data_IF_698631234258
#
_entry.id   IF_698631234258
#
_cell.length_a   1.000
_cell.length_b   1.000
_cell.length_c   1.000
_cell.angle_alpha   90.00
_cell.angle_beta   90.00
_cell.angle_gamma   90.00
#
_symmetry.space_group_name_H-M   'P 1'
#
loop_
_entity.id
_entity.type
_entity.pdbx_description
1 polymer ?
#
# COMPACT_ATOMS: atom_id res chain seq x y z
N UNK A 1 11.27 7.61 7.24
CA UNK A 1 10.91 7.13 5.67
C UNK A 1 9.76 7.54 5.31
N UNK A 2 9.26 8.85 4.86
CA UNK A 2 8.24 8.85 3.99
C UNK A 2 8.19 8.80 2.70
N UNK A 3 7.07 7.85 2.46
CA UNK A 3 6.90 7.58 0.84
C UNK A 3 5.45 8.17 0.03
N UNK A 4 5.89 8.99 -0.65
CA UNK A 4 4.79 9.51 -1.39
C UNK A 4 4.23 8.99 -2.96
N UNK A 5 3.26 8.22 -2.52
CA UNK A 5 2.24 7.27 -3.45
C UNK A 5 1.80 8.30 -4.64
N UNK A 6 1.90 7.80 -6.05
CA UNK A 6 1.05 8.70 -7.10
C UNK A 6 -0.88 8.76 -6.88
N UNK A 7 -1.38 9.41 -7.04
CA UNK A 7 -2.49 9.96 -6.79
C UNK A 7 -3.07 9.65 -8.66
N UNK A 8 -4.21 8.98 -8.74
CA UNK A 8 -4.71 8.89 -10.17
C UNK A 8 -5.04 9.98 -11.25
N UNK A 9 -4.92 11.66 -11.22
CA UNK A 9 -4.62 12.41 -10.98
C UNK A 9 -3.04 12.76 -11.77
N UNK A 10 -2.79 12.67 -12.83
CA UNK A 10 -1.31 12.89 -13.32
C UNK A 10 -1.14 13.81 -13.23
N UNK A 11 0.09 14.77 -12.55
CA UNK A 11 0.50 16.19 -12.58
C UNK A 11 1.23 16.47 -14.04
N UNK A 12 0.47 18.21 -14.07
CA UNK A 12 0.54 18.67 -15.25
C UNK A 12 -0.58 18.25 -16.75
N UNK A 13 -1.64 17.15 -16.61
CA UNK A 13 -2.23 16.81 -17.24
C UNK A 13 -4.41 17.56 -16.56
N UNK A 14 -4.42 17.97 -17.68
CA UNK A 14 -5.54 18.11 -17.56
C UNK A 14 -7.11 17.32 -17.75
N UNK A 15 -6.99 16.27 -16.59
CA UNK A 15 -8.07 15.16 -16.40
C UNK A 15 -9.32 15.21 -16.02
N UNK A 16 -9.68 16.63 -15.62
CA UNK A 16 -10.57 17.22 -14.59
C UNK A 16 -11.44 17.80 -15.67
N UNK A 17 -13.18 17.51 -15.57
CA UNK A 17 -14.00 18.62 -16.31
C UNK A 17 -13.72 20.32 -16.30
N UNK A 18 -13.99 20.88 -17.47
CA UNK A 18 -13.74 22.24 -17.20
C UNK A 18 -14.07 23.06 -15.64
N UNK A 19 -13.56 24.20 -15.05
CA UNK A 19 -13.75 24.44 -13.97
C UNK A 19 -13.36 23.58 -13.00
N UNK A 20 -13.43 22.40 -12.59
CA UNK A 20 -13.06 21.66 -11.46
C UNK A 20 -11.49 21.22 -11.05
N UNK A 21 -11.41 22.24 -10.02
CA UNK A 21 -9.99 21.89 -9.89
C UNK A 21 -9.77 20.64 -8.38
N UNK A 22 -8.62 20.23 -8.50
CA UNK A 22 -7.94 19.48 -7.34
C UNK A 22 -6.45 19.63 -7.46
N UNK A 23 -6.29 19.72 -5.91
CA UNK A 23 -4.51 20.11 -5.42
C UNK A 23 -3.83 19.44 -4.83
N UNK A 24 -3.97 17.89 -4.91
CA UNK A 24 -3.64 16.91 -4.23
C UNK A 24 -1.92 16.61 -4.63
N UNK A 25 -1.43 17.14 -5.90
CA UNK A 25 -0.23 16.94 -6.51
C UNK A 25 0.46 17.95 -5.55
N UNK A 26 -0.16 19.76 -5.54
CA UNK A 26 0.37 20.84 -5.47
C UNK A 26 0.59 20.61 -4.22
N UNK A 27 -0.46 20.33 -3.08
CA UNK A 27 -0.46 20.06 -1.76
C UNK A 27 0.80 18.97 -1.36
N UNK A 28 0.98 17.63 -2.42
CA UNK A 28 2.27 16.61 -1.93
C UNK A 28 3.40 17.61 -2.04
N UNK A 29 3.49 18.64 -2.94
CA UNK A 29 4.91 18.73 -3.26
C UNK A 29 5.29 20.11 -2.08
N UNK A 30 4.03 20.59 -1.78
CA UNK A 30 4.68 21.45 -0.57
C UNK A 30 5.07 21.10 0.69
N UNK A 31 3.93 19.94 0.90
CA UNK A 31 4.55 18.84 2.27
C UNK A 31 6.09 18.30 1.62
N UNK A 32 5.95 17.93 0.55
CA UNK A 32 7.95 17.27 0.31
C UNK A 32 8.78 18.65 0.63
N UNK A 33 8.41 19.10 0.10
CA UNK A 33 10.17 20.55 0.27
C UNK A 33 9.83 20.69 1.83
N UNK A 34 8.58 20.42 2.47
CA UNK A 34 9.13 20.91 3.78
C UNK A 34 9.26 19.88 4.41
N UNK A 35 9.28 18.68 4.40
CA UNK A 35 9.80 16.86 4.62
C UNK A 35 11.33 17.52 4.64
N UNK A 36 11.74 18.04 3.39
CA UNK A 36 13.06 18.29 2.91
C UNK A 36 13.93 19.41 4.00
N UNK A 37 13.42 20.54 4.22
CA UNK A 37 13.58 21.84 5.02
C UNK A 37 13.85 21.18 6.52
N UNK A 38 12.89 20.73 7.19
CA UNK A 38 12.95 19.72 8.27
C UNK A 38 14.04 18.50 8.18
N UNK A 39 14.46 17.96 7.51
CA UNK A 39 15.54 17.24 7.11
C UNK A 39 14.98 15.64 7.48
N UNK A 40 13.62 15.58 7.02
CA UNK A 40 13.14 14.44 7.09
C UNK A 40 13.14 13.45 5.68
N UNK A 41 13.96 12.40 5.78
CA UNK A 41 13.70 11.70 4.75
C UNK A 41 12.41 11.62 3.80
N UNK A 42 12.38 11.41 2.45
CA UNK A 42 11.44 11.42 1.82
C UNK A 42 11.72 10.28 0.33
N UNK A 43 10.71 9.16 0.13
CA UNK A 43 10.58 9.17 -1.71
C UNK A 43 9.81 9.72 -2.66
N UNK A 44 9.77 10.47 -3.80
CA UNK A 44 8.72 10.21 -4.59
C UNK A 44 8.47 9.52 -5.23
N UNK A 45 7.39 8.54 -5.38
CA UNK A 45 6.86 7.84 -6.45
C UNK A 45 6.65 8.42 -7.60
N UNK A 46 5.86 9.37 -7.53
CA UNK A 46 5.41 9.70 -8.90
C UNK A 46 6.09 9.65 -10.07
N UNK A 47 7.13 10.37 -9.97
CA UNK A 47 8.33 10.11 -11.17
C UNK A 47 8.17 8.99 -11.70
N UNK A 48 8.85 7.97 -11.02
CA UNK A 48 8.45 6.29 -11.57
C UNK A 48 7.53 6.15 -12.25
N UNK A 49 6.21 6.41 -11.99
CA UNK A 49 4.63 5.80 -12.33
C UNK A 49 4.78 7.00 -14.12
N UNK A 50 5.40 7.72 -13.36
CA UNK A 50 5.51 8.89 -14.97
C UNK A 50 6.00 8.63 -16.07
N UNK A 51 7.57 8.48 -15.88
CA UNK A 51 8.06 7.67 -16.45
C UNK A 51 8.10 6.07 -17.17
N UNK A 52 7.61 5.82 -16.48
CA UNK A 52 7.80 4.14 -17.01
C UNK A 52 6.24 3.42 -17.65
N UNK A 53 5.48 3.65 -19.05
CA UNK A 53 4.42 2.89 -19.29
C UNK A 53 3.80 4.40 -19.73
N UNK A 54 2.36 4.09 -19.37
CA UNK A 54 1.06 5.40 -19.68
C UNK A 54 0.66 4.98 -18.44
N UNK A 55 1.00 6.40 -17.50
CA UNK A 55 0.71 6.78 -16.06
C UNK A 55 -1.27 6.25 -15.66
N UNK A 56 -2.23 6.22 -16.54
CA UNK A 56 -3.46 5.76 -16.40
C UNK A 56 -3.60 4.14 -15.90
N UNK A 57 -2.80 3.49 -16.59
CA UNK A 57 -3.13 2.21 -16.67
C UNK A 57 -2.41 1.59 -14.95
N UNK A 58 -1.59 2.20 -14.49
CA UNK A 58 -1.18 1.60 -12.71
C UNK A 58 -2.54 1.92 -12.16
N UNK A 59 -3.36 2.46 -12.25
CA UNK A 59 -4.30 3.11 -11.78
C UNK A 59 -5.74 1.63 -11.70
N UNK A 60 -6.59 1.41 -11.25
CA UNK A 60 -7.87 0.55 -11.47
C UNK A 60 -8.75 1.88 -12.37
N UNK A 61 -9.64 2.00 -12.76
CA UNK A 61 -10.40 2.57 -13.39
C UNK A 61 -11.47 2.90 -12.64
N UNK A 62 -12.05 1.75 -11.97
CA UNK A 62 -13.71 2.20 -11.09
C UNK A 62 -13.04 2.51 -9.93
N UNK A 63 -11.86 2.30 -9.60
CA UNK A 63 -11.52 2.55 -8.08
C UNK A 63 -10.61 3.67 -8.01
N UNK A 64 -10.09 4.52 -6.83
CA UNK A 64 -9.17 5.20 -6.33
C UNK A 64 -8.02 4.37 -6.47
N UNK A 65 -7.47 3.35 -5.91
CA UNK A 65 -6.27 2.95 -6.25
C UNK A 65 -5.43 2.81 -7.25
N UNK A 66 -4.12 2.78 -7.20
CA UNK A 66 -3.56 1.78 -7.64
C UNK A 66 -3.65 0.22 -8.02
N UNK A 67 -3.13 -0.53 -9.06
CA UNK A 67 -3.34 -1.62 -9.21
C UNK A 67 -2.29 -2.64 -8.45
N UNK A 68 -2.61 -4.05 -8.23
CA UNK A 68 -1.31 -4.88 -7.59
C UNK A 68 0.00 -4.59 -8.48
N UNK A 69 0.13 -4.66 -10.01
CA UNK A 69 1.01 -4.20 -10.32
C UNK A 69 1.83 -2.90 -10.16
N UNK A 70 1.47 -2.10 -10.30
CA UNK A 70 1.72 -1.02 -9.33
C UNK A 70 2.81 -0.88 -8.36
N UNK A 71 1.81 -1.67 -7.03
CA UNK A 71 1.97 -1.73 -5.86
C UNK A 71 3.57 -2.56 -5.96
N UNK A 72 3.41 -3.95 -6.84
CA UNK A 72 4.85 -4.56 -6.96
C UNK A 72 5.75 -4.01 -7.63
N UNK A 73 5.81 -2.84 -8.35
CA UNK A 73 6.80 -2.09 -8.98
C UNK A 73 7.14 -1.00 -8.27
N UNK A 74 6.36 -0.58 -7.34
CA UNK A 74 6.37 0.17 -5.94
C UNK A 74 7.38 -0.10 -5.21
N UNK A 75 7.34 -1.86 -4.63
CA UNK A 75 7.91 -2.59 -4.05
C UNK A 75 9.40 -2.79 -4.51
N UNK A 76 9.43 -2.80 -5.75
CA UNK A 76 11.14 -2.79 -6.34
C UNK A 76 11.59 -1.88 -6.31
N UNK A 77 11.13 -0.33 -6.32
CA UNK A 77 12.13 0.68 -6.35
C UNK A 77 12.19 1.04 -4.58
N UNK A 78 11.09 0.97 -3.74
CA UNK A 78 11.48 1.14 -2.48
C UNK A 78 12.55 -0.06 -1.75
N UNK A 79 12.22 -1.20 -2.51
CA UNK A 79 13.54 -2.04 -2.06
C UNK A 79 15.21 -1.54 -2.45
N UNK A 80 15.32 -0.55 -3.45
CA UNK A 80 16.48 -0.05 -3.96
C UNK A 80 16.77 1.17 -3.04
N UNK A 81 15.67 1.99 -3.02
CA UNK A 81 15.81 2.83 -2.28
C UNK A 81 16.31 2.57 -0.28
N UNK A 82 15.69 1.60 0.14
CA UNK A 82 16.20 1.08 1.25
C UNK A 82 17.32 0.49 1.57
N UNK A 83 17.75 -0.31 0.66
CA UNK A 83 19.30 -1.08 0.29
C UNK A 83 20.03 0.42 0.31
N UNK A 84 20.12 1.36 -0.28
CA UNK A 84 20.64 2.21 -1.19
C UNK A 84 21.11 3.23 0.10
N UNK A 85 20.25 3.61 0.88
CA UNK A 85 19.99 4.66 2.10
C UNK A 85 20.29 4.17 3.36
N UNK A 86 19.91 3.03 3.90
CA UNK A 86 19.15 2.58 4.79
C UNK A 86 20.46 1.23 5.21
N UNK A 87 20.82 0.27 4.50
CA UNK A 87 21.63 -0.66 4.17
C UNK A 87 20.55 -1.80 4.66
N UNK A 88 19.31 -1.60 4.56
CA UNK A 88 18.18 -2.51 4.41
C UNK A 88 17.59 -3.38 3.56
N UNK A 89 19.03 -4.49 2.72
CA UNK A 89 18.60 -4.94 1.50
C UNK A 89 17.68 -6.04 2.12
N UNK A 90 17.12 -6.50 0.70
CA UNK A 90 16.30 -7.55 0.38
C UNK A 90 16.70 -8.37 -0.06
N UNK A 91 16.49 -9.82 -0.22
CA UNK A 91 16.75 -10.44 -1.88
C UNK A 91 16.30 -10.43 -2.65
N UNK A 92 17.50 -9.58 -3.87
CA UNK A 92 16.74 -9.46 -5.19
C UNK A 92 15.87 -10.59 -6.20
N UNK A 93 16.13 -11.71 -5.30
CA UNK A 93 15.24 -12.90 -6.50
C UNK A 93 13.63 -12.68 -5.97
N UNK A 94 13.78 -11.84 -4.62
CA UNK A 94 12.02 -11.71 -3.90
C UNK A 94 11.41 -10.86 -5.32
N UNK A 95 12.02 -9.10 -5.63
CA UNK A 95 11.38 -8.67 -6.47
C UNK A 95 11.64 -8.94 -8.01
N UNK A 96 12.40 -10.24 -8.44
CA UNK A 96 12.03 -10.22 -9.84
C UNK A 96 10.83 -10.97 -10.58
N UNK A 97 10.03 -10.12 -11.39
CA UNK A 97 8.76 -10.78 -11.44
C UNK A 97 8.94 -12.22 -12.59
N UNK A 98 10.05 -12.81 -13.19
CA UNK A 98 10.37 -14.16 -13.42
C UNK A 98 10.20 -14.83 -12.45
N UNK A 99 9.96 -14.73 -11.00
CA UNK A 99 10.11 -15.67 -9.71
C UNK A 99 8.01 -14.96 -9.51
N UNK A 100 7.73 -15.07 -10.21
CA UNK A 100 6.11 -14.44 -9.70
C UNK A 100 5.25 -15.64 -11.18
N UNK A 101 3.99 -16.20 -10.11
CA UNK A 101 3.00 -16.30 -11.48
C UNK A 101 1.92 -15.43 -10.86
N UNK A 102 1.17 -15.18 -12.17
CA UNK A 102 -0.01 -13.85 -11.87
C UNK A 102 -0.81 -14.56 -12.66
N UNK A 103 -2.25 -13.91 -12.41
CA UNK A 103 -4.04 -14.59 -12.76
C UNK A 103 -4.62 -13.27 -12.64
N UNK A 104 -5.18 -13.40 -14.02
CA UNK A 104 -5.90 -12.28 -14.32
C UNK A 104 -7.34 -12.52 -13.76
N UNK A 105 -8.39 -11.68 -13.18
CA UNK A 105 -9.27 -11.90 -12.75
C UNK A 105 -9.99 -10.53 -13.46
N UNK A 106 -11.06 -11.78 -15.08
CA UNK A 106 -11.19 -10.44 -16.10
C UNK A 106 -12.55 -9.80 -15.53
N UNK A 107 -12.98 -8.57 -15.85
CA UNK A 107 -14.04 -7.71 -15.00
C UNK A 107 -14.31 -7.37 -13.71
N UNK A 108 -13.57 -8.08 -13.35
CA UNK A 108 -14.07 -8.77 -11.39
C UNK A 108 -14.49 -7.65 -10.43
N UNK A 109 -13.99 -6.67 -10.19
CA UNK A 109 -13.82 -5.39 -9.73
C UNK A 109 -14.35 -4.66 -9.82
N UNK A 110 -15.51 -4.09 -9.37
CA UNK A 110 -16.00 -2.53 -9.55
C UNK A 110 -15.76 -1.71 -7.91
N UNK A 111 -14.96 -0.79 -8.40
CA UNK A 111 -14.36 0.03 -7.56
C UNK A 111 -15.47 1.08 -6.85
N UNK A 112 -15.16 1.33 -5.65
CA UNK A 112 -15.81 2.10 -5.04
C UNK A 112 -16.25 3.93 -6.07
N UNK A 113 -15.81 4.32 -6.47
CA UNK A 113 -16.13 5.63 -7.37
C UNK A 113 -17.37 4.80 -8.72
N UNK A 114 -16.74 3.57 -9.18
CA UNK A 114 -18.01 2.73 -10.31
C UNK A 114 -19.18 2.66 -9.25
N UNK A 115 -18.93 1.86 -8.29
CA UNK A 115 -20.37 1.57 -7.71
C UNK A 115 -21.35 2.71 -7.30
N UNK A 116 -20.28 4.27 -7.31
CA UNK A 116 -21.57 5.13 -7.11
C UNK A 116 -21.60 5.67 -8.28
N UNK A 117 -21.16 5.62 -9.44
CA UNK A 117 -21.90 6.39 -10.67
C UNK A 117 -22.60 4.55 -11.53
N UNK A 118 -22.40 3.64 -11.41
CA UNK A 118 -23.20 2.77 -11.84
C UNK A 118 -21.94 1.87 -12.64
N UNK A 119 -22.41 0.08 -12.98
CA UNK A 119 -20.95 -0.48 -13.85
C UNK A 119 -21.64 -0.05 -15.06
N UNK A 120 -23.16 0.12 -15.74
CA UNK A 120 -23.02 0.65 -16.92
C UNK A 120 -22.34 1.92 -17.42
N UNK A 121 -22.11 2.56 -17.14
CA UNK A 121 -21.17 3.56 -17.23
C UNK A 121 -19.93 3.63 -16.98
N UNK A 122 -19.24 2.81 -15.52
CA UNK A 122 -18.06 2.98 -15.15
C UNK A 122 -17.36 1.48 -15.68
N UNK A 123 -18.09 0.59 -16.48
CA UNK A 123 -17.88 -0.83 -16.48
C UNK A 123 -17.15 -1.58 -15.37
N UNK A 124 -16.36 -2.32 -15.46
CA UNK A 124 -15.53 -3.13 -14.71
C UNK A 124 -14.30 -3.46 -14.87
N UNK A 125 -13.40 -3.29 -14.12
CA UNK A 125 -11.63 -3.64 -13.76
C UNK A 125 -11.42 -4.33 -13.88
N UNK A 126 -10.52 -5.19 -14.04
CA UNK A 126 -9.47 -6.37 -14.22
C UNK A 126 -8.78 -6.41 -12.48
N UNK A 127 -8.32 -7.63 -12.09
CA UNK A 127 -7.59 -7.67 -11.25
C UNK A 127 -6.55 -8.60 -10.94
N UNK A 128 -5.31 -8.20 -10.92
CA UNK A 128 -4.47 -9.63 -11.36
C UNK A 128 -4.15 -9.52 -9.26
N UNK A 129 -3.65 -11.17 -9.72
CA UNK A 129 -3.36 -11.55 -8.11
C UNK A 129 -2.25 -12.56 -8.62
N UNK A 130 -1.16 -12.42 -7.56
CA UNK A 130 0.48 -12.41 -7.47
C UNK A 130 0.88 -14.01 -6.55
N UNK A 131 1.04 -15.00 -7.22
CA UNK A 131 1.78 -16.10 -6.18
C UNK A 131 3.37 -16.20 -6.45
N UNK A 132 3.93 -16.18 -4.93
CA UNK A 132 5.35 -16.24 -5.61
C UNK A 132 5.80 -18.08 -5.90
N UNK A 133 6.85 -17.75 -6.89
CA UNK A 133 7.27 -19.34 -6.99
C UNK A 133 8.52 -19.75 -6.06
N UNK A 134 8.53 -18.92 -5.14
CA UNK A 134 9.45 -19.41 -4.29
C UNK A 134 8.89 -20.05 -3.00
N UNK A 135 9.17 -20.73 -1.63
CA UNK A 135 8.84 -20.81 -0.48
C UNK A 135 8.69 -19.77 0.34
N UNK A 136 6.99 -19.62 0.79
CA UNK A 136 7.43 -18.34 1.89
C UNK A 136 6.46 -19.34 2.64
N UNK A 137 6.59 -18.42 4.16
CA UNK A 137 5.70 -18.74 5.53
C UNK A 137 5.86 -17.75 6.22
N UNK A 138 4.38 -17.23 6.31
CA UNK A 138 4.06 -15.68 7.31
C UNK A 138 3.06 -16.17 8.14
N UNK A 139 2.90 -15.68 9.24
CA UNK A 139 2.02 -15.06 10.42
C UNK A 139 1.99 -13.89 10.13
N UNK A 140 0.14 -13.63 9.62
CA UNK A 140 -0.67 -12.45 9.75
C UNK A 140 -1.47 -12.52 11.25
N UNK A 141 -1.81 -11.14 11.73
CA UNK A 141 -2.79 -11.24 12.76
C UNK A 141 -2.49 -9.81 12.94
N UNK A 142 -4.26 -9.59 13.18
CA UNK A 142 -4.81 -8.60 13.86
C UNK A 142 -5.49 -9.02 14.86
N UNK A 143 -5.43 -8.39 16.60
CA UNK A 143 -6.31 -9.08 17.19
C UNK A 143 -7.42 -8.45 17.63
N UNK A 144 -7.21 -6.76 16.87
CA UNK A 144 -8.85 -6.08 16.96
C UNK A 144 -9.51 -7.05 16.39
N UNK A 145 -9.59 -7.61 15.27
CA UNK A 145 -10.36 -7.92 14.18
C UNK A 145 -10.37 -9.77 14.45
N UNK A 146 -9.64 -10.20 15.54
CA UNK A 146 -9.89 -11.97 15.94
C UNK A 146 -9.48 -12.80 15.00
N UNK A 147 -8.12 -12.25 14.20
CA UNK A 147 -7.89 -13.41 13.43
C UNK A 147 -6.56 -13.45 13.59
N UNK A 148 -5.76 -15.00 13.13
CA UNK A 148 -4.18 -15.08 12.70
C UNK A 148 -4.54 -16.13 11.60
N UNK A 149 -4.08 -15.63 10.89
CA UNK A 149 -3.33 -16.61 9.15
C UNK A 149 -1.94 -16.81 9.36
N UNK A 150 -1.88 -18.32 9.47
CA UNK A 150 -0.42 -18.91 8.82
C UNK A 150 -0.34 -19.84 8.19
N UNK A 151 0.44 -19.94 6.88
CA UNK A 151 0.94 -20.34 6.42
C UNK A 151 1.68 -19.57 4.69
N UNK A 152 1.77 -20.06 3.37
CA UNK A 152 2.52 -19.30 2.12
C UNK A 152 1.82 -18.16 1.87
N UNK A 153 1.94 -17.03 1.70
CA UNK A 153 2.15 -15.80 0.75
C UNK A 153 0.56 -15.70 0.34
N UNK A 154 -0.50 -16.16 -0.12
CA UNK A 154 -1.50 -16.68 -0.78
C UNK A 154 -2.99 -16.78 0.11
N UNK A 155 -2.14 -17.56 1.31
CA UNK A 155 -3.16 -17.65 2.19
C UNK A 155 -2.74 -16.56 3.58
N UNK A 156 -1.51 -16.52 4.01
CA UNK A 156 -1.26 -15.76 5.12
C UNK A 156 -1.51 -14.13 5.20
N UNK A 157 -0.91 -13.72 3.41
CA UNK A 157 -1.17 -12.29 3.85
C UNK A 157 -1.86 -11.90 2.49
N UNK A 158 -2.53 -12.48 2.42
CA UNK A 158 -3.67 -12.94 1.06
C UNK A 158 -4.90 -13.32 1.52
N UNK A 159 -6.01 -12.53 1.28
CA UNK A 159 -7.35 -13.19 1.57
C UNK A 159 -8.21 -13.60 0.27
N UNK A 160 -8.60 -14.91 -0.03
CA UNK A 160 -9.09 -15.64 -1.26
C UNK A 160 -10.21 -15.85 -0.94
N UNK A 161 -11.18 -15.60 0.03
CA UNK A 161 -12.44 -15.66 0.57
C UNK A 161 -12.75 -13.91 -0.65
N UNK A 162 -11.74 -13.08 -0.43
CA UNK A 162 -12.27 -11.53 -1.02
C UNK A 162 -12.63 -11.87 -2.39
N UNK A 163 -12.22 -12.94 -3.42
CA UNK A 163 -12.21 -13.59 -4.60
C UNK A 163 -12.68 -14.50 -4.93
N UNK A 164 -13.20 -15.33 -3.80
CA UNK A 164 -14.03 -16.54 -4.05
C UNK A 164 -15.54 -16.45 -5.02
N UNK A 165 -15.96 -15.49 -5.24
CA UNK A 165 -16.78 -15.25 -5.33
C UNK A 165 -16.98 -13.93 -6.20
N UNK A 166 -17.72 -13.21 -7.59
CA UNK A 166 -17.40 -11.82 -7.73
C UNK A 166 -18.63 -11.52 -7.27
N UNK A 167 -18.56 -10.14 -6.43
CA UNK A 167 -19.66 -9.15 -6.14
C UNK A 167 -19.25 -7.97 -6.29
N UNK A 168 -19.94 -7.36 -7.56
CA UNK A 168 -19.61 -5.78 -7.66
C UNK A 168 -20.02 -5.02 -6.70
N UNK A 169 -21.17 -5.31 -6.34
CA UNK A 169 -21.43 -4.38 -5.02
C UNK A 169 -21.19 -4.69 -3.65
N UNK A 170 -21.29 -5.84 -3.14
CA UNK A 170 -20.83 -5.95 -1.58
C UNK A 170 -19.47 -6.30 -1.58
N UNK A 171 -18.91 -6.74 -3.05
CA UNK A 171 -17.62 -7.20 -2.64
C UNK A 171 -16.55 -6.17 -2.26
N UNK A 172 -15.19 -6.10 -1.75
CA UNK A 172 -14.10 -5.84 -2.14
C UNK A 172 -12.94 -6.73 -2.89
N UNK A 173 -12.71 -6.75 -3.96
CA UNK A 173 -11.54 -7.54 -4.49
C UNK A 173 -10.27 -6.69 -4.14
N UNK A 174 -10.19 -5.80 -3.83
CA UNK A 174 -8.72 -4.64 -3.57
C UNK A 174 -8.25 -5.18 -2.12
N UNK A 175 -9.13 -5.63 -1.14
CA UNK A 175 -8.46 -6.22 -0.22
C UNK A 175 -8.29 -7.75 0.18
N UNK A 176 -8.09 -8.33 -1.35
CA UNK A 176 -7.64 -9.68 -1.25
C UNK A 176 -6.42 -9.20 -0.68
N UNK A 177 -5.70 -8.44 -0.55
CA UNK A 177 -4.34 -7.63 -0.58
C UNK A 177 -4.36 -7.26 1.02
N UNK A 178 -3.62 -8.04 1.90
CA UNK A 178 -3.79 -7.86 3.44
C UNK A 178 -5.16 -7.11 4.60
N UNK A 179 -6.15 -7.87 3.58
CA UNK A 179 -7.21 -7.99 4.23
C UNK A 179 -8.27 -6.68 4.49
N UNK A 180 -7.53 -5.80 4.55
CA UNK A 180 -8.32 -4.37 4.82
C UNK A 180 -7.46 -3.45 5.22
N UNK A 181 -8.08 -2.63 6.23
CA UNK A 181 -7.24 -1.52 6.86
C UNK A 181 -7.69 -1.56 8.70
N UNK A 182 -6.68 -2.53 8.51
CA UNK A 182 -6.59 -2.73 10.31
C UNK A 182 -5.69 -1.65 11.12
N UNK A 183 -6.44 -1.82 12.27
CA UNK A 183 -5.76 -0.22 13.20
C UNK A 183 -4.34 -0.31 13.44
N UNK A 184 -3.93 -1.85 13.80
CA UNK A 184 -2.71 -2.44 14.12
C UNK A 184 -2.76 -3.84 13.82
N UNK A 185 -1.90 -4.02 12.75
CA UNK A 185 -1.73 -5.85 12.31
C UNK A 185 -0.19 -6.05 12.29
N UNK A 186 0.20 -7.43 12.63
CA UNK A 186 1.65 -7.86 12.69
C UNK A 186 1.73 -8.95 10.81
N UNK A 187 2.67 -8.86 10.92
CA UNK A 187 3.13 -10.12 10.00
C UNK A 187 4.64 -10.43 9.61
N UNK A 188 4.59 -11.34 10.62
CA UNK A 188 5.90 -12.19 10.70
C UNK A 188 6.25 -13.26 9.63
N UNK A 189 7.47 -13.05 8.87
CA UNK A 189 8.31 -14.03 8.05
C UNK A 189 9.17 -14.68 8.55
N UNK A 190 8.73 -16.27 8.36
CA UNK A 190 9.55 -16.94 8.82
C UNK A 190 11.00 -17.66 8.21
N UNK A 191 10.79 -17.15 7.12
CA UNK A 191 11.41 -17.24 5.96
C UNK A 191 12.74 -16.30 5.84
N UNK A 192 12.42 -14.92 6.32
CA UNK A 192 13.84 -13.77 6.77
C UNK A 192 14.12 -13.59 8.26
N UNK A 193 13.67 -14.34 8.96
CA UNK A 193 13.54 -14.17 10.18
C UNK A 193 14.73 -13.18 10.99
N UNK A 194 16.05 -13.01 10.14
CA UNK A 194 17.24 -11.94 10.80
C UNK A 194 16.69 -10.26 9.80
N UNK A 195 15.66 -10.58 9.13
CA UNK A 195 15.64 -9.23 8.55
C UNK A 195 15.40 -8.32 9.52
N UNK A 196 15.19 -6.77 8.70
CA UNK A 196 14.46 -5.47 9.53
C UNK A 196 13.66 -5.73 9.87
N UNK A 197 12.82 -4.95 11.26
CA UNK A 197 12.02 -4.96 11.83
C UNK A 197 11.51 -3.36 11.07
N UNK A 198 10.00 -3.54 10.51
CA UNK A 198 9.64 -2.76 9.64
C UNK A 198 8.10 -1.61 10.50
N UNK A 199 8.20 -0.78 10.77
CA UNK A 199 6.76 -0.09 10.88
C UNK A 199 6.15 0.65 9.58
N UNK A 200 5.06 0.24 9.16
CA UNK A 200 4.43 1.15 8.32
C UNK A 200 2.93 1.86 8.89
N UNK A 201 2.98 2.89 8.75
CA UNK A 201 2.27 3.82 8.92
C UNK A 201 1.60 4.09 7.34
N UNK A 202 -0.41 3.55 7.23
CA UNK A 202 -0.55 3.36 5.95
C UNK A 202 -2.22 4.29 6.08
N UNK A 203 -2.63 4.23 5.08
CA UNK A 203 -3.48 4.25 4.65
C UNK A 203 -4.14 3.14 3.95
N UNK A 204 -5.31 2.89 2.89
CA UNK A 204 -6.05 2.02 1.91
C UNK A 204 -5.15 1.69 1.27
N UNK A 205 -4.22 2.81 -0.02
CA UNK A 205 -3.30 2.28 -1.04
C UNK A 205 -2.37 1.25 -0.59
N UNK A 206 -1.55 1.47 0.63
CA UNK A 206 -0.63 0.50 0.96
C UNK A 206 -1.23 -1.27 0.91
N UNK A 207 -2.25 -1.11 1.14
CA UNK A 207 -3.03 -2.84 1.09
C UNK A 207 -2.62 -3.61 0.00
N UNK A 208 -2.42 -3.36 -1.25
CA UNK A 208 -1.50 -4.12 -2.50
C UNK A 208 -0.18 -4.41 -2.30
N UNK A 209 0.31 -3.21 -1.41
CA UNK A 209 2.34 -3.07 -1.48
C UNK A 209 2.37 -3.97 -0.12
N UNK A 210 1.35 -3.94 1.09
CA UNK A 210 2.04 -4.49 2.55
C UNK A 210 2.16 -6.04 2.09
N UNK A 211 1.73 -7.16 1.18
CA UNK A 211 2.42 -8.23 1.18
C UNK A 211 3.29 -8.29 0.58
N UNK A 212 3.54 -7.78 -0.95
CA UNK A 212 4.84 -7.64 -0.68
C UNK A 212 6.45 -7.23 0.30
N UNK A 213 5.96 -6.32 0.66
CA UNK A 213 7.04 -5.37 1.76
C UNK A 213 7.46 -6.35 2.81
N UNK A 214 6.08 -7.51 3.36
CA UNK A 214 6.17 -8.31 4.08
C UNK A 214 7.20 -9.08 3.88
N UNK A 215 7.74 -9.98 2.58
CA UNK A 215 8.67 -10.80 2.41
C UNK A 215 9.88 -9.99 2.37
N UNK A 216 10.52 -8.48 2.36
CA UNK A 216 11.32 -7.92 2.66
C UNK A 216 12.38 -8.05 3.78
N UNK A 217 11.43 -8.12 5.17
CA UNK A 217 11.68 -7.92 6.18
C UNK A 217 11.12 -9.26 7.38
N UNK A 218 11.98 -9.35 8.65
CA UNK A 218 11.68 -10.54 9.69
C UNK A 218 9.75 -9.99 9.95
N UNK A 219 10.18 -8.38 10.63
CA UNK A 219 8.20 -8.66 11.04
C UNK A 219 7.73 -7.41 10.10
N UNK A 220 6.89 -7.15 9.48
CA UNK A 220 6.02 -5.93 9.37
C UNK A 220 5.01 -5.39 9.98
N UNK A 221 4.86 -4.43 11.01
CA UNK A 221 3.59 -3.98 12.00
C UNK A 221 3.26 -2.27 10.82
N UNK A 222 2.10 -3.13 10.42
CA UNK A 222 1.10 -1.96 9.99
C UNK A 222 0.08 -1.33 10.66
N UNK A 223 0.09 -0.17 10.49
CA UNK A 223 -0.71 0.99 11.96
C UNK A 223 -1.32 2.11 10.39
N UNK A 224 -3.04 1.83 11.04
CA UNK A 224 -4.03 2.84 10.02
C UNK A 224 -4.25 3.98 11.45
N UNK A 225 -4.19 4.74 11.14
CA UNK A 225 -4.46 6.14 12.32
C UNK A 225 -5.91 6.41 12.06
N UNK A 226 -6.56 6.52 10.92
CA UNK A 226 -8.48 6.36 10.66
C UNK A 226 -9.03 5.35 11.98
N UNK A 227 -8.24 4.45 12.45
CA UNK A 227 -9.07 3.19 13.49
C UNK A 227 -8.24 3.13 14.21
N UNK A 228 -6.56 3.24 14.37
CA UNK A 228 -5.53 3.40 15.45
C UNK A 228 -6.21 3.63 16.82
N UNK A 229 -6.20 3.56 17.90
CA UNK A 229 -6.24 4.05 19.29
C UNK A 229 -5.28 3.44 20.40
N UNK A 230 -4.65 4.84 21.07
CA UNK A 230 -3.40 4.64 21.77
C UNK A 230 -2.64 5.35 21.52
N UNK A 231 -1.27 5.70 22.31
CA UNK A 231 -0.30 6.37 21.94
C UNK A 231 0.74 6.03 20.81
N UNK A 232 0.98 6.79 19.71
CA UNK A 232 1.61 6.12 18.27
C UNK A 232 3.02 5.85 18.48
N UNK A 233 3.48 6.89 19.42
CA UNK A 233 5.42 7.15 19.47
C UNK A 233 5.35 6.00 20.79
N UNK A 234 4.91 5.74 21.72
CA UNK A 234 5.20 4.64 22.64
C UNK A 234 4.58 3.41 21.84
N UNK A 235 3.88 3.14 20.73
CA UNK A 235 3.48 1.90 20.36
C UNK A 235 4.82 2.09 19.37
N UNK A 236 5.39 2.72 18.59
CA UNK A 236 6.41 2.63 17.64
C UNK A 236 7.72 2.45 18.76
N UNK A 237 7.77 3.03 19.55
CA UNK A 237 9.07 2.80 20.42
C UNK A 237 8.84 1.53 21.00
N UNK A 238 7.90 0.91 21.54
CA UNK A 238 7.75 -0.55 21.82
C UNK A 238 7.75 -1.57 21.20
N UNK A 239 8.16 -1.52 19.62
CA UNK A 239 8.08 -2.28 18.22
C UNK A 239 9.45 -2.23 18.44
N UNK A 240 9.80 -1.57 18.53
CA UNK A 240 11.34 -1.56 18.07
C UNK A 240 12.05 -1.72 16.82
N UNK A 241 11.45 -0.84 15.46
CA UNK A 241 11.66 -1.05 14.16
C UNK A 241 13.08 -0.45 13.97
N UNK A 242 13.43 -1.03 13.07
CA UNK A 242 15.11 -1.00 12.15
C UNK A 242 14.41 0.17 11.69
N UNK A 243 13.55 0.56 11.26
CA UNK A 243 12.86 1.76 10.22
C UNK A 243 11.28 1.77 10.22
N UNK A 244 10.67 2.77 10.44
CA UNK A 244 9.29 3.85 10.84
C UNK A 244 9.19 4.02 8.77
N UNK A 245 8.74 3.76 8.33
CA UNK A 245 7.55 4.75 6.98
C UNK A 245 6.59 4.69 7.33
N UNK A 246 6.28 5.76 6.08
CA UNK A 246 4.78 6.33 5.38
C UNK A 246 5.04 5.83 4.45
N UNK A 247 3.64 5.60 3.98
CA UNK A 247 3.08 5.36 2.31
C UNK A 247 1.99 5.68 2.52
N UNK A 248 1.73 7.11 2.25
CA UNK A 248 0.37 7.60 1.58
C UNK A 248 0.44 8.36 -0.08
N UNK A 249 -0.53 8.16 -0.44
CA UNK A 249 -0.99 8.73 -1.52
C UNK A 249 -0.74 10.56 -1.46
N UNK A 250 -0.64 11.39 -3.12
CA UNK A 250 -0.36 12.49 -2.76
C UNK A 250 -1.45 13.11 -2.03
N UNK A 251 -2.55 12.71 -2.25
CA UNK A 251 -4.12 13.29 -2.38
C UNK A 251 -4.20 13.02 -0.62
N UNK A 252 -3.49 12.21 0.08
CA UNK A 252 -3.62 12.09 1.51
C UNK A 252 -2.83 13.04 2.00
N UNK A 253 -2.21 13.59 1.58
CA UNK A 253 -1.47 15.04 2.26
C UNK A 253 -2.94 16.12 3.43
N UNK A 254 -3.18 15.73 2.04
CA UNK A 254 -4.75 17.23 2.62
C UNK A 254 -5.33 16.21 3.38
N UNK A 255 -5.37 15.33 4.36
CA UNK A 255 -6.11 14.46 5.94
C UNK A 255 -5.54 14.63 7.04
N UNK A 256 -6.18 15.56 7.38
CA UNK A 256 -5.55 16.31 8.98
C UNK A 256 -5.02 15.03 9.76
N UNK A 257 -6.70 14.25 9.92
CA UNK A 257 -6.49 12.81 10.69
C UNK A 257 -5.17 11.95 10.32
N UNK A 258 -5.27 11.98 9.31
CA UNK A 258 -3.79 11.06 9.31
C UNK A 258 -2.48 11.51 9.60
N UNK A 259 -2.45 12.38 9.73
CA UNK A 259 -1.00 13.09 10.40
C UNK A 259 -0.98 13.84 11.73
N UNK A 260 -1.90 12.99 12.83
CA UNK A 260 -2.46 13.09 14.04
C UNK A 260 -1.52 12.51 14.76
N UNK A 261 -0.13 12.29 14.99
CA UNK A 261 0.71 11.43 15.56
C UNK A 261 0.71 11.36 17.08
N UNK A 262 -0.29 12.48 17.74
CA UNK A 262 -0.05 12.14 19.03
C UNK A 262 -1.07 12.74 19.95
N UNK A 263 -1.72 11.87 20.49
CA UNK A 263 -2.86 12.09 21.36
C UNK A 263 -2.80 13.55 22.49
N UNK A 264 -3.72 14.16 22.24
CA UNK A 264 -3.91 15.22 22.64
C UNK A 264 -4.98 15.16 23.76
N UNK A 265 -4.80 14.66 24.68
CA UNK A 265 -5.66 14.97 25.95
C UNK A 265 -6.64 15.62 25.92
N UNK A 266 -7.85 16.05 25.38
CA UNK A 266 -8.55 17.05 25.92
C UNK A 266 -9.23 16.70 27.34
#
# INVERSE_FOLDING_TARGET
>A
LYVNAPQKLQRGEALLPTGVEEYGNESADAFLEELERQGTDYVDLRPLFEENGIYSNWFFRTDHHWKPEAAFFAWQALTDELEGRYGLAADPALTDPANWDTRVLEHFFLGSQGKRVGSLYAGADDITLYTPKFDSELTYSCPAYGFTRIGPFETSVCFPERVARQDWFNGNPYTYYAGGDYPIATITNHKNPDGPRVVLLRDSFACALTPFLALSCSELTTIDLRYFEGDLLDTIAGLEPDIALTLYTASTTRLDNLFQYEHTEE
#
